data_IF_694530256989
#
_entry.id   IF_694530256989
#
_cell.length_a   1.000
_cell.length_b   1.000
_cell.length_c   1.000
_cell.angle_alpha   90.00
_cell.angle_beta   90.00
_cell.angle_gamma   90.00
#
_symmetry.space_group_name_H-M   'P 1'
#
loop_
_entity.id
_entity.type
_entity.pdbx_description
1 polymer ?
#
# COMPACT_ATOMS: atom_id res chain seq x y z
N UNK A 1 -33.10 -6.70 -18.54
CA UNK A 1 -32.92 -6.13 -16.81
C UNK A 1 -31.31 -6.70 -17.08
N UNK A 2 -30.24 -6.42 -17.63
CA UNK A 2 -29.00 -7.01 -17.84
C UNK A 2 -28.11 -5.96 -16.94
N UNK A 3 -27.33 -6.24 -15.75
CA UNK A 3 -26.39 -5.59 -15.29
C UNK A 3 -24.67 -5.74 -16.08
N UNK A 4 -24.79 -5.60 -17.80
CA UNK A 4 -23.42 -5.65 -17.74
C UNK A 4 -22.22 -4.63 -17.08
N UNK A 5 -22.63 -4.58 -16.17
CA UNK A 5 -21.65 -3.24 -15.55
C UNK A 5 -20.35 -4.53 -14.93
N UNK A 6 -19.31 -4.66 -16.40
CA UNK A 6 -17.90 -5.42 -16.21
C UNK A 6 -17.32 -4.15 -15.15
N UNK A 7 -18.14 -3.77 -13.70
CA UNK A 7 -16.65 -3.40 -12.61
C UNK A 7 -15.69 -4.10 -12.72
N UNK A 8 -14.59 -3.56 -13.07
CA UNK A 8 -13.47 -4.19 -12.77
C UNK A 8 -13.65 -3.45 -11.14
N UNK A 9 -13.59 -4.93 -10.05
CA UNK A 9 -13.11 -4.81 -9.29
C UNK A 9 -11.74 -4.57 -9.42
N UNK A 10 -11.95 -2.75 -9.25
CA UNK A 10 -10.44 -2.11 -8.11
C UNK A 10 -10.14 -3.34 -7.63
N UNK A 11 -9.61 -4.21 -7.54
CA UNK A 11 -9.14 -5.11 -6.62
C UNK A 11 -7.76 -4.19 -5.66
N UNK A 12 -8.00 -3.46 -5.04
CA UNK A 12 -7.74 -2.49 -4.12
C UNK A 12 -6.86 -3.11 -3.38
N UNK A 13 -5.23 -2.29 -2.93
CA UNK A 13 -4.38 -2.97 -2.30
C UNK A 13 -4.67 -2.53 -1.03
N UNK A 14 -4.75 -2.93 0.08
CA UNK A 14 -4.59 -2.62 1.77
C UNK A 14 -3.31 -1.87 1.88
N UNK A 15 -3.21 -1.17 2.34
CA UNK A 15 -2.33 -0.09 2.94
C UNK A 15 -2.00 -0.79 4.38
N UNK A 16 -0.31 -1.23 4.52
CA UNK A 16 0.07 -1.70 5.50
C UNK A 16 -0.52 -0.98 7.09
N UNK A 17 0.42 -0.08 6.77
CA UNK A 17 0.14 1.41 7.85
C UNK A 17 -1.30 1.80 8.39
N UNK A 18 -2.09 1.86 7.59
CA UNK A 18 -3.61 2.59 7.74
C UNK A 18 -4.43 1.88 7.54
N UNK A 19 -4.34 0.82 6.61
CA UNK A 19 -5.58 -0.59 6.55
C UNK A 19 -6.52 -0.28 5.53
N UNK A 20 -6.58 0.70 4.79
CA UNK A 20 -6.98 1.32 3.90
C UNK A 20 -6.94 0.67 2.43
N UNK A 21 -8.09 0.94 1.59
CA UNK A 21 -7.83 0.15 0.43
C UNK A 21 -7.53 1.56 -0.94
N UNK A 22 -6.45 0.85 -1.52
CA UNK A 22 -6.25 1.98 -2.30
C UNK A 22 -5.79 1.30 -3.91
N UNK A 23 -5.99 2.27 -4.61
CA UNK A 23 -5.75 1.46 -6.16
C UNK A 23 -4.33 1.50 -6.20
N UNK A 24 -3.70 2.40 -5.58
CA UNK A 24 -2.11 2.25 -5.64
C UNK A 24 -1.36 1.97 -4.45
N UNK A 25 -0.57 1.27 -4.40
CA UNK A 25 0.09 0.84 -3.13
C UNK A 25 1.80 1.28 -4.04
N UNK A 26 2.53 1.37 -2.83
CA UNK A 26 4.24 1.34 -3.17
C UNK A 26 5.28 0.24 -2.29
N UNK A 27 5.68 -0.73 -2.57
CA UNK A 27 6.45 -1.46 -1.77
C UNK A 27 7.46 -0.80 -1.30
N UNK A 28 7.55 -1.24 0.57
CA UNK A 28 8.72 -0.83 0.72
C UNK A 28 9.70 -1.96 1.49
N UNK A 29 10.63 -1.22 1.92
CA UNK A 29 11.38 -2.52 2.87
C UNK A 29 11.76 -2.01 4.66
N UNK A 30 10.97 -2.19 5.14
CA UNK A 30 11.23 -2.10 6.62
C UNK A 30 12.68 -3.35 7.18
N UNK A 31 13.57 -2.83 8.07
CA UNK A 31 14.85 -3.15 8.20
C UNK A 31 14.39 -3.48 9.81
N UNK A 32 13.59 -4.55 10.54
CA UNK A 32 13.60 -5.26 11.99
C UNK A 32 14.10 -6.02 12.24
N UNK A 33 14.71 -5.70 13.20
CA UNK A 33 15.37 -6.94 14.44
C UNK A 33 16.18 -7.73 12.90
N UNK A 34 17.40 -7.13 12.48
CA UNK A 34 17.75 -8.22 11.36
C UNK A 34 17.18 -8.78 10.02
N UNK A 35 16.05 -8.64 10.72
CA UNK A 35 15.01 -9.25 8.76
C UNK A 35 14.42 -7.83 8.37
N UNK A 36 14.51 -8.14 7.08
CA UNK A 36 13.75 -7.15 5.97
C UNK A 36 12.58 -7.71 5.27
N UNK A 37 11.91 -6.84 5.84
CA UNK A 37 10.24 -7.23 5.69
C UNK A 37 9.48 -6.23 4.53
N UNK A 38 9.09 -7.11 3.51
CA UNK A 38 8.40 -6.06 2.01
C UNK A 38 7.27 -6.14 2.48
N UNK A 39 6.45 -4.76 3.13
CA UNK A 39 5.21 -4.40 3.32
C UNK A 39 4.96 -3.46 1.84
N UNK A 40 3.30 -2.82 1.58
CA UNK A 40 2.93 -2.50 0.75
C UNK A 40 2.33 -1.17 1.51
N UNK A 41 2.48 0.08 1.23
CA UNK A 41 2.36 1.42 2.05
C UNK A 41 1.35 2.37 0.32
N UNK A 42 0.06 2.95 1.08
CA UNK A 42 -0.22 3.78 0.20
C UNK A 42 0.26 4.93 0.10
N UNK A 43 0.45 5.99 -1.29
CA UNK A 43 1.28 7.44 -1.16
C UNK A 43 1.45 7.80 -0.32
N UNK A 44 0.21 8.49 0.60
CA UNK A 44 0.66 9.44 1.41
C UNK A 44 1.77 8.55 2.50
N UNK A 45 1.44 7.42 3.32
CA UNK A 45 1.72 6.82 4.00
C UNK A 45 3.58 6.38 3.57
N UNK A 46 3.77 5.95 2.07
CA UNK A 46 5.47 5.90 1.70
C UNK A 46 5.93 7.09 1.65
N UNK A 47 5.03 8.33 1.95
CA UNK A 47 5.86 9.44 2.20
C UNK A 47 6.25 10.10 2.99
N UNK A 48 5.38 9.36 3.73
CA UNK A 48 6.06 9.78 5.91
C UNK A 48 7.24 8.48 5.87
N UNK A 49 6.88 7.55 5.10
CA UNK A 49 8.43 6.87 5.52
C UNK A 49 9.07 7.00 4.80
N UNK A 50 9.33 7.35 3.67
CA UNK A 50 10.64 8.01 2.77
C UNK A 50 10.75 8.99 4.02
N UNK A 51 10.03 10.21 4.85
CA UNK A 51 10.50 11.33 5.40
C UNK A 51 11.63 10.56 6.56
N UNK A 52 10.82 9.61 7.28
CA UNK A 52 11.54 8.53 8.51
C UNK A 52 12.32 7.99 7.96
N UNK A 53 12.78 7.30 7.02
CA UNK A 53 14.45 7.10 6.53
C UNK A 53 15.26 7.40 6.58
N UNK A 54 14.84 9.27 5.76
CA UNK A 54 15.72 10.07 4.91
C UNK A 54 16.50 10.68 6.35
N UNK A 55 16.30 10.15 7.42
CA UNK A 55 17.56 10.85 8.75
C UNK A 55 17.16 11.95 9.18
#
# INVERSE_FOLDING_TARGET
>A
MQPTGRRAFCEGYTCYHCEHQVEKVHPVTFYEAEEERNEMLCKDCYAEWLESIKG
#
